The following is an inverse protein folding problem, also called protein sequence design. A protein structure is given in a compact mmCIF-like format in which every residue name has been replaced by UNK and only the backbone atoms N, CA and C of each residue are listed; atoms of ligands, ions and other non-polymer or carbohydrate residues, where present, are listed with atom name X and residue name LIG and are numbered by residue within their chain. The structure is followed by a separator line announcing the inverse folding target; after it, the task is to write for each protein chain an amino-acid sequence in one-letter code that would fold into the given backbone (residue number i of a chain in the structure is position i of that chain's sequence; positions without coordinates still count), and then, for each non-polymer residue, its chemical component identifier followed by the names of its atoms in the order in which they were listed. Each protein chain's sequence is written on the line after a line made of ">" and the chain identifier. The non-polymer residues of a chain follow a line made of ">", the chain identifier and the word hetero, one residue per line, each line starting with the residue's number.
data_IF_347989029204
#
_entry.id   IF_347989029204
#
_cell.length_a   1.000
_cell.length_b   1.000
_cell.length_c   1.000
_cell.angle_alpha   90.00
_cell.angle_beta   90.00
_cell.angle_gamma   90.00
#
_symmetry.space_group_name_H-M   'P 1'
#
loop_
_entity.id
_entity.type
_entity.pdbx_description
1 polymer ?
#
# COMPACT_ATOMS: atom_id res chain seq x y z
N UNK A 1 -15.45 -28.87 -7.74
CA UNK A 1 -14.73 -27.22 -8.26
C UNK A 1 -15.98 -26.75 -9.02
N UNK A 2 -16.74 -25.27 -7.93
CA UNK A 2 -18.15 -24.45 -9.11
C UNK A 2 -17.80 -23.94 -9.77
N UNK A 3 -16.86 -24.25 -10.76
CA UNK A 3 -16.84 -23.96 -12.16
C UNK A 3 -17.11 -22.50 -12.61
N UNK A 4 -18.05 -21.80 -12.42
CA UNK A 4 -19.27 -20.49 -12.53
C UNK A 4 -18.29 -19.88 -12.00
N UNK A 5 -18.56 -19.75 -9.98
CA UNK A 5 -17.85 -19.05 -9.21
C UNK A 5 -16.77 -18.34 -9.78
N UNK A 6 -15.41 -19.26 -9.97
CA UNK A 6 -14.18 -19.32 -10.13
C UNK A 6 -14.20 -18.59 -10.97
N UNK A 7 -14.59 -18.77 -12.23
CA UNK A 7 -14.78 -18.51 -13.91
C UNK A 7 -14.87 -16.86 -13.54
N UNK A 8 -16.30 -16.17 -12.72
CA UNK A 8 -16.89 -15.30 -12.64
C UNK A 8 -15.70 -14.23 -11.85
N UNK A 9 -15.01 -14.24 -10.82
CA UNK A 9 -14.13 -14.20 -9.95
C UNK A 9 -13.07 -14.11 -10.79
N UNK A 10 -12.59 -15.02 -11.64
CA UNK A 10 -11.06 -15.02 -12.26
C UNK A 10 -11.31 -13.75 -13.63
N UNK A 11 -12.55 -13.26 -13.84
CA UNK A 11 -12.56 -12.21 -15.08
C UNK A 11 -12.64 -10.71 -14.31
N UNK A 12 -12.58 -10.84 -12.89
CA UNK A 12 -12.24 -9.57 -12.47
C UNK A 12 -10.85 -9.33 -11.86
N UNK A 13 -10.23 -10.59 -11.84
CA UNK A 13 -8.70 -10.43 -11.56
C UNK A 13 -7.73 -10.13 -12.68
N UNK A 14 -6.61 -9.74 -11.97
CA UNK A 14 -5.23 -8.74 -13.16
C UNK A 14 -4.38 -9.73 -12.51
N UNK A 15 -4.55 -11.08 -13.15
CA UNK A 15 -3.14 -11.90 -12.72
C UNK A 15 -2.40 -11.89 -14.29
N UNK A 16 -0.96 -12.45 -13.96
CA UNK A 16 -0.20 -12.41 -14.79
C UNK A 16 -0.57 -13.34 -16.03
N UNK A 17 0.00 -13.61 -17.53
CA UNK A 17 -0.35 -14.63 -18.06
C UNK A 17 0.02 -16.54 -17.38
N UNK A 18 -0.88 -17.53 -17.69
CA UNK A 18 -0.20 -18.58 -17.36
C UNK A 18 1.31 -19.01 -17.47
N UNK A 19 1.48 -19.99 -16.89
CA UNK A 19 2.63 -20.28 -16.26
C UNK A 19 3.73 -19.57 -15.81
N UNK A 20 3.25 -18.31 -15.50
CA UNK A 20 4.14 -17.29 -14.86
C UNK A 20 4.83 -17.72 -13.44
N UNK A 21 5.87 -17.71 -13.31
CA UNK A 21 6.00 -18.06 -11.87
C UNK A 21 5.75 -16.99 -10.63
N UNK A 22 4.71 -16.53 -9.67
CA UNK A 22 4.63 -15.86 -8.89
C UNK A 22 4.71 -16.26 -7.16
N UNK A 23 5.25 -15.54 -6.59
CA UNK A 23 5.04 -15.41 -5.18
C UNK A 23 4.27 -15.01 -4.37
N UNK A 24 3.33 -15.79 -3.52
CA UNK A 24 1.50 -15.17 -2.73
C UNK A 24 1.98 -15.03 -1.32
N UNK A 25 1.81 -13.94 -1.15
CA UNK A 25 1.72 -13.48 0.51
C UNK A 25 0.16 -14.34 1.01
N UNK A 26 0.44 -15.42 1.50
CA UNK A 26 -0.55 -16.07 2.54
C UNK A 26 -0.57 -15.94 4.18
N UNK A 27 -1.64 -14.79 4.46
CA UNK A 27 -1.74 -15.02 5.65
C UNK A 27 -2.83 -16.05 6.62
N UNK A 28 -3.39 -16.88 5.77
CA UNK A 28 -4.75 -17.40 6.45
C UNK A 28 -5.86 -16.76 6.75
N UNK A 29 -6.02 -15.75 6.48
CA UNK A 29 -7.38 -15.00 6.21
C UNK A 29 -7.70 -15.09 4.78
N UNK A 30 -9.16 -15.31 4.92
CA UNK A 30 -9.94 -15.30 3.35
C UNK A 30 -9.31 -14.78 1.89
N UNK A 31 -9.26 -13.59 2.17
CA UNK A 31 -8.38 -13.00 1.26
C UNK A 31 -7.36 -13.19 0.94
N UNK A 32 -6.39 -14.03 1.09
CA UNK A 32 -5.10 -14.28 0.72
C UNK A 32 -5.33 -15.98 0.56
N UNK A 33 -5.81 -16.52 1.20
CA UNK A 33 -6.50 -18.35 0.38
C UNK A 33 -7.57 -17.86 -0.85
N UNK A 34 -8.22 -17.00 -0.98
CA UNK A 34 -9.05 -16.61 -2.39
C UNK A 34 -7.61 -16.19 -3.00
N UNK A 35 -6.72 -15.29 -2.87
CA UNK A 35 -5.74 -14.93 -3.92
C UNK A 35 -5.00 -16.48 -4.29
N UNK A 36 -4.59 -17.43 -3.12
CA UNK A 36 -3.95 -18.58 -3.34
C UNK A 36 -4.82 -19.39 -4.65
N UNK A 37 -5.97 -19.88 -4.49
CA UNK A 37 -6.83 -20.17 -5.09
C UNK A 37 -6.83 -19.92 -6.34
N UNK A 38 -7.12 -18.76 -6.66
CA UNK A 38 -8.01 -17.78 -8.00
C UNK A 38 -6.05 -17.84 -8.90
N UNK A 39 -4.80 -17.79 -8.06
CA UNK A 39 -3.71 -17.81 -9.21
C UNK A 39 -3.67 -19.07 -9.14
N UNK A 40 -3.32 -20.24 -8.82
CA UNK A 40 -3.64 -21.69 -9.30
C UNK A 40 -4.60 -21.90 -10.23
N UNK A 41 -5.73 -21.20 -10.56
CA UNK A 41 -6.85 -21.94 -11.45
C UNK A 41 -6.67 -21.32 -12.93
N UNK A 42 -5.77 -19.62 -12.50
CA UNK A 42 -5.33 -18.82 -13.41
C UNK A 42 -4.20 -19.67 -14.05
N UNK A 43 -3.80 -20.60 -13.91
CA UNK A 43 -2.70 -21.38 -14.61
C UNK A 43 -1.23 -21.38 -14.14
N UNK A 44 -0.99 -20.49 -12.92
CA UNK A 44 0.29 -19.85 -12.69
C UNK A 44 1.25 -20.75 -11.92
N UNK A 45 2.34 -20.79 -11.82
CA UNK A 45 3.18 -21.42 -11.22
C UNK A 45 3.59 -21.00 -9.61
N UNK A 46 2.93 -21.56 -8.97
CA UNK A 46 2.44 -20.58 -7.42
C UNK A 46 3.50 -20.92 -6.47
N UNK A 47 4.08 -19.98 -5.58
CA UNK A 47 5.34 -20.35 -4.44
C UNK A 47 4.39 -19.43 -3.39
N UNK A 48 4.01 -20.47 -2.10
CA UNK A 48 3.51 -19.41 -0.68
C UNK A 48 4.66 -19.20 -0.12
N UNK A 49 4.34 -17.71 0.24
CA UNK A 49 5.00 -17.07 1.53
C UNK A 49 3.76 -16.70 2.76
N UNK A 50 4.53 -17.13 3.82
CA UNK A 50 3.57 -16.52 5.37
C UNK A 50 5.00 -15.91 6.07
N UNK A 51 4.21 -14.79 6.79
CA UNK A 51 4.95 -14.45 7.62
C UNK A 51 4.39 -14.39 8.69
N UNK A 52 5.00 -14.89 10.22
CA UNK A 52 4.87 -15.02 11.19
C UNK A 52 5.48 -13.62 12.35
N UNK A 53 4.42 -12.61 12.31
CA UNK A 53 4.93 -11.96 13.39
C UNK A 53 5.38 -11.96 15.24
N UNK A 54 4.77 -13.41 15.72
CA UNK A 54 5.15 -13.62 16.95
C UNK A 54 4.10 -12.31 17.95
N UNK A 55 3.33 -12.06 17.01
CA UNK A 55 2.24 -11.28 17.99
C UNK A 55 1.41 -11.89 19.20
N UNK A 56 1.22 -13.10 18.90
CA UNK A 56 0.34 -13.97 19.51
C UNK A 56 0.80 -15.55 20.05
N UNK A 57 0.74 -15.98 20.96
CA UNK A 57 1.08 -17.35 20.71
C UNK A 57 0.74 -18.52 19.88
N UNK A 58 -0.79 -18.14 19.44
CA UNK A 58 -1.16 -19.13 18.36
C UNK A 58 -0.79 -18.80 17.08
N UNK A 59 -0.02 -17.88 16.48
CA UNK A 59 0.32 -17.67 15.45
C UNK A 59 1.19 -18.69 14.64
N UNK A 60 2.06 -19.40 15.70
CA UNK A 60 2.75 -20.33 14.69
C UNK A 60 2.08 -21.33 13.80
N UNK A 61 0.76 -21.38 14.92
CA UNK A 61 -0.34 -22.57 14.25
C UNK A 61 -1.00 -21.83 12.92
N UNK A 62 -0.91 -20.63 12.11
CA UNK A 62 -1.14 -20.19 11.11
C UNK A 62 -0.55 -20.46 10.03
N UNK A 63 1.05 -20.84 10.50
CA UNK A 63 1.64 -21.00 9.51
C UNK A 63 1.65 -22.24 9.19
N UNK A 64 1.88 -23.48 10.12
CA UNK A 64 1.31 -24.41 9.70
C UNK A 64 -0.18 -24.88 8.98
N UNK A 65 -1.07 -24.41 9.16
CA UNK A 65 -2.64 -24.67 8.15
C UNK A 65 -1.79 -23.79 6.73
N UNK A 66 -1.51 -22.64 6.84
CA UNK A 66 -0.98 -22.17 5.50
C UNK A 66 -0.21 -23.40 4.52
N UNK A 67 0.64 -24.07 5.78
CA UNK A 67 1.44 -25.21 4.76
C UNK A 67 0.76 -25.68 4.74
N UNK A 68 -0.25 -26.41 5.20
CA UNK A 68 -1.23 -27.60 4.86
C UNK A 68 -1.92 -27.75 4.16
N UNK A 69 -2.53 -25.90 3.54
CA UNK A 69 -3.51 -25.77 1.94
C UNK A 69 -2.48 -25.78 1.21
N UNK A 70 -1.06 -25.19 1.09
CA UNK A 70 -0.31 -24.98 0.39
C UNK A 70 -0.29 -26.36 -0.41
N UNK A 71 0.24 -27.49 0.62
CA UNK A 71 0.96 -28.80 0.46
C UNK A 71 -0.62 -29.52 -0.13
N UNK A 72 -1.86 -29.16 0.34
CA UNK A 72 -2.89 -29.86 -0.30
C UNK A 72 -3.14 -29.47 -1.50
N UNK A 73 -3.02 -28.48 -2.21
CA UNK A 73 -2.91 -27.85 -3.57
C UNK A 73 -1.90 -28.13 -4.75
N UNK A 74 -0.73 -28.45 -3.73
CA UNK A 74 0.67 -29.28 -4.54
C UNK A 74 1.11 -27.92 -4.50
N UNK A 75 1.76 -26.55 -3.77
CA UNK A 75 2.54 -25.68 -4.22
C UNK A 75 3.39 -25.87 -3.05
N UNK A 76 4.72 -25.16 -3.40
CA UNK A 76 5.65 -24.86 -2.48
C UNK A 76 5.37 -23.66 -1.51
N UNK A 77 5.73 -23.77 0.17
CA UNK A 77 5.30 -23.31 0.97
C UNK A 77 6.63 -22.95 1.65
N UNK A 78 6.44 -21.40 1.90
CA UNK A 78 7.87 -20.92 2.84
C UNK A 78 7.05 -19.99 4.41
N UNK A 79 7.46 -20.61 5.11
CA UNK A 79 7.15 -19.65 6.51
C UNK A 79 8.46 -18.83 6.96
N UNK A 80 8.39 -17.55 6.71
CA UNK A 80 9.35 -17.01 7.33
C UNK A 80 8.78 -16.15 9.08
N UNK A 81 9.50 -15.58 9.85
CA UNK A 81 9.69 -14.78 10.89
C UNK A 81 9.51 -13.72 11.06
N UNK A 82 9.19 -12.71 11.08
CA UNK A 82 9.15 -11.28 11.32
C UNK A 82 8.91 -11.05 12.75
N UNK A 83 9.90 -10.83 14.28
CA UNK A 83 9.17 -10.63 15.25
C UNK A 83 9.52 -9.04 15.38
N UNK A 84 7.97 -8.10 15.41
CA UNK A 84 8.04 -6.99 15.94
C UNK A 84 7.90 -7.02 17.39
N UNK A 85 8.65 -6.04 18.27
CA UNK A 85 8.25 -5.87 18.97
C UNK A 85 6.32 -4.99 19.39
N UNK A 86 5.58 -5.26 21.22
CA UNK A 86 4.81 -3.94 21.10
C UNK A 86 5.12 -2.78 21.36
N UNK A 87 4.58 -1.71 20.82
CA UNK A 87 4.68 -0.40 21.36
C UNK A 87 3.66 0.92 19.53
N UNK A 88 4.10 1.79 19.76
CA UNK A 88 3.56 3.09 18.96
C UNK A 88 3.58 2.42 17.10
N UNK A 89 2.71 2.63 16.72
CA UNK A 89 2.57 2.13 15.22
C UNK A 89 2.73 0.94 15.16
N UNK A 90 2.40 0.06 15.74
CA UNK A 90 2.48 -1.59 15.70
C UNK A 90 1.92 -1.98 14.30
N UNK A 91 1.15 -1.98 13.72
CA UNK A 91 0.66 -1.98 12.78
C UNK A 91 1.19 -1.56 11.43
N UNK A 92 1.91 -0.44 11.52
CA UNK A 92 2.75 0.14 10.12
C UNK A 92 4.15 -0.66 10.19
N UNK A 93 4.72 -0.69 11.86
CA UNK A 93 6.01 -1.95 11.88
C UNK A 93 5.42 -3.22 11.62
N UNK A 94 4.60 -4.04 11.63
CA UNK A 94 4.62 -5.17 11.48
C UNK A 94 4.17 -4.89 9.95
N UNK A 95 3.71 -4.30 8.86
CA UNK A 95 3.64 -4.47 7.85
C UNK A 95 5.42 -4.05 7.45
N UNK A 96 6.20 -2.91 7.51
CA UNK A 96 7.33 -2.85 7.30
C UNK A 96 8.51 -4.13 7.38
N UNK A 97 8.32 -4.82 8.90
CA UNK A 97 8.68 -5.95 8.68
C UNK A 97 8.28 -6.96 7.90
N UNK A 98 7.10 -7.04 7.65
CA UNK A 98 6.69 -8.12 6.42
C UNK A 98 7.17 -7.97 5.12
N UNK A 99 7.40 -6.62 4.46
CA UNK A 99 7.71 -6.46 3.27
C UNK A 99 9.64 -6.40 3.41
N UNK A 100 10.29 -6.48 4.21
CA UNK A 100 11.72 -6.34 4.44
C UNK A 100 11.70 -8.00 4.11
N UNK A 101 11.28 -8.94 4.80
CA UNK A 101 11.43 -10.36 4.73
C UNK A 101 10.87 -11.42 3.41
N UNK A 102 10.02 -10.16 2.80
CA UNK A 102 9.14 -11.20 1.43
C UNK A 102 10.03 -10.73 0.37
N UNK A 103 9.73 -11.47 -1.09
CA UNK A 103 9.94 -11.13 -2.13
C UNK A 103 9.30 -9.91 -2.82
N UNK A 104 10.55 -9.09 -3.45
CA UNK A 104 9.94 -7.53 -3.65
C UNK A 104 8.94 -7.66 -4.78
N UNK A 105 8.61 -8.28 -5.20
CA UNK A 105 7.44 -8.80 -6.34
C UNK A 105 6.09 -9.33 -5.86
N UNK A 106 5.78 -9.61 -4.85
CA UNK A 106 5.13 -10.45 -4.05
C UNK A 106 3.42 -10.15 -4.04
N UNK A 107 2.82 -11.04 -4.73
CA UNK A 107 1.39 -11.14 -5.14
C UNK A 107 0.34 -11.13 -3.77
N UNK A 108 -0.20 -9.87 -3.29
CA UNK A 108 -1.01 -10.06 -1.86
C UNK A 108 -2.44 -9.93 -2.17
N UNK A 109 -3.69 -10.22 -1.35
CA UNK A 109 -4.66 -10.74 -1.31
C UNK A 109 -5.45 -9.19 -0.91
N UNK A 110 -5.01 -8.17 -1.75
CA UNK A 110 -6.03 -6.68 -1.27
C UNK A 110 -7.38 -6.69 -1.97
N UNK A 111 -8.18 -6.13 -2.11
CA UNK A 111 -9.41 -5.82 -2.47
C UNK A 111 -10.12 -5.00 -2.74
N UNK A 112 -11.25 -4.76 -3.06
CA UNK A 112 -11.94 -3.28 -3.11
C UNK A 112 -12.19 -2.86 -1.61
N UNK A 113 -12.89 -3.69 -1.22
CA UNK A 113 -12.59 -3.33 0.70
C UNK A 113 -11.39 -2.51 0.95
N UNK A 114 -10.50 -2.97 0.72
CA UNK A 114 -9.15 -2.19 1.33
C UNK A 114 -8.86 -1.42 0.11
N UNK A 115 -8.93 -0.84 -0.48
CA UNK A 115 -9.15 0.05 -1.07
C UNK A 115 -9.60 1.14 -1.30
N UNK A 116 -11.12 0.65 -0.85
CA UNK A 116 -11.69 1.97 -0.42
C UNK A 116 -11.24 2.32 1.45
N UNK A 117 -10.66 1.59 2.19
CA UNK A 117 -10.17 1.80 3.42
C UNK A 117 -9.82 2.56 3.48
N UNK A 118 -8.56 2.44 2.41
CA UNK A 118 -7.27 2.89 2.52
C UNK A 118 -7.31 4.53 1.73
N UNK A 119 -8.05 4.55 0.95
CA UNK A 119 -8.56 5.77 0.22
C UNK A 119 -9.24 6.83 0.78
N UNK A 120 -10.36 6.20 2.04
CA UNK A 120 -10.65 7.24 3.29
C UNK A 120 -9.81 7.21 4.16
N UNK A 121 -9.08 6.51 4.71
CA UNK A 121 -7.76 6.73 5.51
C UNK A 121 -6.70 8.15 5.08
N UNK A 122 -6.20 8.29 3.71
CA UNK A 122 -5.45 9.31 3.02
C UNK A 122 -6.23 10.38 3.08
N UNK A 123 -7.67 10.42 2.70
CA UNK A 123 -8.19 11.45 2.87
C UNK A 123 -8.72 12.07 4.11
N UNK A 124 -8.83 11.24 5.10
CA UNK A 124 -8.43 11.90 6.52
C UNK A 124 -7.59 12.05 7.01
N UNK A 125 -6.44 12.04 6.25
CA UNK A 125 -5.22 12.48 6.71
C UNK A 125 -4.67 13.76 5.74
N UNK A 126 -5.48 13.92 4.84
CA UNK A 126 -5.43 15.38 3.96
C UNK A 126 -4.56 15.19 2.87
N UNK A 127 -4.21 13.93 2.70
CA UNK A 127 -3.57 13.58 1.11
C UNK A 127 -4.60 13.89 -0.18
N UNK A 128 -3.50 14.46 -1.01
CA UNK A 128 -3.80 15.01 -2.65
C UNK A 128 -4.00 13.65 -3.63
N UNK A 129 -4.30 13.85 -4.56
CA UNK A 129 -4.61 13.25 -6.07
C UNK A 129 -4.00 11.97 -5.76
N UNK A 130 -2.64 11.97 -5.20
CA UNK A 130 -1.18 10.99 -5.36
C UNK A 130 -2.02 10.11 -4.29
N UNK A 131 -2.58 10.05 -2.79
CA UNK A 131 -2.76 9.62 -2.04
C UNK A 131 -4.09 8.73 -2.37
N UNK A 132 -5.17 9.95 -2.67
CA UNK A 132 -6.52 8.96 -3.90
C UNK A 132 -5.96 8.02 -4.55
N UNK A 133 -5.47 7.77 -5.13
CA UNK A 133 -5.01 6.02 -5.66
C UNK A 133 -5.07 5.39 -4.72
N UNK A 134 -5.24 5.52 -3.80
CA UNK A 134 -5.05 4.21 -2.23
C UNK A 134 -4.21 3.37 -2.51
N UNK A 135 -4.16 1.77 -2.81
CA UNK A 135 -2.88 1.05 -2.52
C UNK A 135 -2.43 1.19 -3.86
N UNK A 136 -1.28 1.44 -3.89
CA UNK A 136 -0.48 1.51 -5.16
C UNK A 136 0.27 -0.29 -5.84
N UNK A 137 0.59 0.30 -6.84
CA UNK A 137 1.32 -1.15 -7.36
C UNK A 137 -0.12 -2.14 -7.75
N UNK A 138 -1.00 -2.08 -8.93
CA UNK A 138 -1.93 -2.74 -8.93
C UNK A 138 -1.56 -4.12 -9.39
N UNK A 139 -0.90 -4.20 -10.14
CA UNK A 139 -0.11 -5.42 -10.96
C UNK A 139 0.36 -6.87 -9.85
N UNK A 140 0.87 -6.35 -8.62
CA UNK A 140 1.18 -7.17 -7.37
C UNK A 140 -0.46 -7.47 -6.30
N UNK A 141 -1.45 -6.79 -7.18
CA UNK A 141 -2.97 -6.91 -6.09
C UNK A 141 -3.78 -7.71 -7.15
N UNK A 142 -3.92 -8.56 -7.36
CA UNK A 142 -4.63 -9.11 -8.47
C UNK A 142 -6.23 -9.07 -7.75
N UNK A 143 -6.70 -8.83 -6.83
CA UNK A 143 -7.65 -9.53 -5.99
C UNK A 143 -8.20 -8.04 -6.15
N UNK A 144 -8.04 -6.58 -6.12
CA UNK A 144 -8.25 -5.18 -6.23
C UNK A 144 -9.87 -5.12 -6.75
N UNK A 145 -10.40 -5.77 -7.83
CA UNK A 145 -11.88 -5.37 -8.34
C UNK A 145 -12.45 -6.34 -7.49
N UNK A 146 -11.96 -7.67 -6.42
CA UNK A 146 -13.06 -8.16 -5.98
C UNK A 146 -13.65 -7.76 -4.34
N UNK A 147 -14.99 -8.16 -4.17
CA UNK A 147 -15.44 -7.88 -2.61
C UNK A 147 -14.69 -8.86 -1.79
N UNK A 148 -14.50 -8.53 -0.61
CA UNK A 148 -14.21 -9.17 0.38
C UNK A 148 -15.49 -10.27 1.02
N UNK A 149 -16.71 -9.99 0.61
CA UNK A 149 -17.87 -11.02 0.84
C UNK A 149 -17.39 -12.11 -0.59
N UNK A 150 -16.99 -11.64 -1.69
CA UNK A 150 -16.49 -12.44 -2.73
C UNK A 150 -15.51 -14.12 -2.63
N UNK A 151 -14.24 -13.22 -1.67
CA UNK A 151 -13.47 -13.94 -1.37
C UNK A 151 -14.10 -15.21 -0.14
N UNK A 152 -14.64 -14.65 0.65
CA UNK A 152 -15.14 -15.40 2.06
C UNK A 152 -16.34 -16.44 1.34
N UNK A 153 -16.72 -15.94 0.30
CA UNK A 153 -17.78 -16.77 -0.08
C UNK A 153 -17.30 -18.11 -1.06
N UNK A 154 -16.01 -17.55 -2.13
CA UNK A 154 -14.82 -18.34 -2.41
C UNK A 154 -14.43 -19.93 -1.32
N UNK A 155 -14.04 -19.45 -0.56
CA UNK A 155 -13.23 -20.17 0.75
C UNK A 155 -14.48 -20.92 1.32
N UNK A 156 -15.62 -20.43 1.74
CA UNK A 156 -16.50 -21.09 2.21
C UNK A 156 -17.00 -22.70 0.96
N UNK A 157 -17.12 -22.44 -0.49
CA UNK A 157 -17.46 -23.04 -1.31
C UNK A 157 -16.57 -24.28 -1.54
N UNK A 158 -15.17 -23.80 -1.45
CA UNK A 158 -13.75 -24.69 -1.86
C UNK A 158 -13.52 -25.33 -0.54
N UNK A 159 -13.89 -25.40 1.26
CA UNK A 159 -14.38 -25.76 2.07
C UNK A 159 -13.09 -25.37 2.92
N UNK A 160 -12.25 -24.32 2.53
CA UNK A 160 -11.21 -23.67 3.33
C UNK A 160 -11.86 -22.81 4.58
N UNK A 161 -11.14 -23.22 5.61
CA UNK A 161 -11.36 -22.90 6.99
C UNK A 161 -10.97 -20.93 7.38
N UNK A 162 -10.76 -19.90 6.81
CA UNK A 162 -9.74 -18.86 6.86
C UNK A 162 -9.54 -18.55 8.29
N UNK A 163 -8.33 -18.34 8.89
CA UNK A 163 -8.55 -17.24 10.28
C UNK A 163 -8.79 -16.06 10.60
N UNK A 164 -9.78 -16.11 11.12
CA UNK A 164 -10.91 -15.16 11.69
C UNK A 164 -9.86 -14.24 12.68
N UNK A 165 -8.67 -13.14 12.21
CA UNK A 165 -7.91 -12.51 13.64
C UNK A 165 -8.68 -11.78 14.41
N UNK A 166 -8.83 -11.83 15.51
CA UNK A 166 -9.37 -10.82 16.40
C UNK A 166 -8.88 -9.64 16.49
N UNK A 167 -7.68 -9.33 16.16
CA UNK A 167 -7.51 -7.84 15.87
C UNK A 167 -8.03 -7.53 14.68
N UNK A 168 -8.86 -7.84 13.29
CA UNK A 168 -9.45 -7.29 13.10
C UNK A 168 -10.51 -6.70 13.38
N UNK A 169 -11.38 -6.52 14.67
CA UNK A 169 -12.29 -5.88 15.67
C UNK A 169 -12.00 -5.45 16.72
N UNK A 170 -10.69 -4.78 16.83
CA UNK A 170 -10.30 -4.00 17.87
C UNK A 170 -10.02 -2.38 17.16
N UNK A 171 -10.55 -1.63 17.77
CA UNK A 171 -11.56 -0.03 17.48
C UNK A 171 -10.49 0.44 18.09
N UNK A 172 -9.18 0.09 18.43
CA UNK A 172 -7.71 1.06 18.64
C UNK A 172 -7.30 1.15 17.42
N UNK A 173 -7.38 0.29 16.56
CA UNK A 173 -7.06 0.64 14.90
C UNK A 173 -7.83 1.44 14.16
N UNK A 174 -7.42 2.81 13.71
CA UNK A 174 -8.36 3.69 12.63
C UNK A 174 -8.78 2.68 11.67
N UNK A 175 -8.63 2.09 11.04
CA UNK A 175 -8.73 1.07 9.72
C UNK A 175 -9.81 0.45 10.01
N UNK A 176 -10.36 0.07 11.18
CA UNK A 176 -10.86 -1.15 11.27
C UNK A 176 -12.60 -0.21 11.97
N UNK A 177 -12.08 0.57 12.31
CA UNK A 177 -12.85 1.94 12.24
C UNK A 177 -14.19 2.23 11.36
N UNK A 178 -12.92 2.97 10.33
CA UNK A 178 -13.10 3.19 9.39
C UNK A 178 -13.90 1.51 8.42
N UNK A 179 -13.57 0.99 8.45
CA UNK A 179 -14.33 -0.46 7.90
C UNK A 179 -16.11 -0.87 8.49
N UNK A 180 -15.44 -0.72 9.81
CA UNK A 180 -16.74 -1.14 10.62
C UNK A 180 -17.48 0.06 11.36
N UNK A 181 -17.52 1.53 10.93
CA UNK A 181 -18.33 2.38 11.34
C UNK A 181 -18.28 3.10 10.28
N UNK A 182 -17.61 3.67 9.51
CA UNK A 182 -17.34 4.65 8.52
C UNK A 182 -18.17 4.16 7.40
N UNK A 183 -17.63 3.27 6.65
CA UNK A 183 -18.21 2.67 5.24
C UNK A 183 -19.30 2.23 5.21
N UNK A 184 -19.98 1.40 6.70
CA UNK A 184 -21.55 1.30 6.76
C UNK A 184 -22.04 2.85 7.15
N UNK A 185 -22.11 3.74 7.48
CA UNK A 185 -22.44 4.91 7.72
C UNK A 185 -22.63 5.59 6.71
N UNK A 186 -21.21 5.18 5.67
CA UNK A 186 -21.61 6.02 4.13
C UNK A 186 -22.55 5.56 3.29
N UNK A 187 -22.44 4.21 3.72
CA UNK A 187 -23.36 3.39 2.74
C UNK A 187 -24.67 3.67 3.19
N UNK A 188 -25.47 3.99 4.47
CA UNK A 188 -26.73 4.13 4.82
C UNK A 188 -27.11 6.05 4.45
N UNK A 189 -26.39 7.16 4.05
CA UNK A 189 -26.40 8.51 3.79
C UNK A 189 -26.19 7.94 2.30
N UNK A 190 -25.58 7.32 1.36
CA UNK A 190 -25.70 7.49 0.23
C UNK A 190 -26.83 6.56 -0.55
N UNK A 191 -27.52 5.76 0.61
CA UNK A 191 -28.49 4.54 -0.13
C UNK A 191 -28.15 3.57 -0.89
N UNK A 192 -26.48 3.23 -0.94
CA UNK A 192 -25.72 2.64 -1.96
C UNK A 192 -24.50 1.93 -1.58
N UNK A 193 -23.86 0.60 -1.87
CA UNK A 193 -22.51 1.00 -1.58
C UNK A 193 -21.33 1.42 -2.13
N UNK A 194 -20.63 1.86 -1.24
CA UNK A 194 -19.60 3.26 -1.40
C UNK A 194 -18.15 2.21 -1.74
N UNK A 195 -18.23 0.95 -1.93
CA UNK A 195 -16.67 0.85 -2.20
C UNK A 195 -16.50 0.49 -3.34
N UNK A 196 -17.46 0.17 -4.11
CA UNK A 196 -16.92 0.43 -5.79
C UNK A 196 -16.77 1.39 -5.92
N UNK A 197 -17.59 2.31 -5.59
CA UNK A 197 -17.59 4.24 -5.78
C UNK A 197 -15.94 4.41 -5.43
N UNK A 198 -15.60 4.12 -4.04
CA UNK A 198 -14.40 4.87 -3.38
C UNK A 198 -12.96 3.98 -4.48
N UNK A 199 -13.34 2.48 -4.56
CA UNK A 199 -12.42 1.90 -5.92
C UNK A 199 -12.26 2.21 -7.11
N UNK A 200 -13.24 2.86 -7.54
CA UNK A 200 -13.24 3.56 -9.10
C UNK A 200 -12.72 4.79 -8.87
N UNK A 201 -12.81 5.89 -7.73
CA UNK A 201 -11.97 6.98 -7.26
C UNK A 201 -10.65 6.52 -7.54
N UNK A 202 -10.08 5.54 -6.70
CA UNK A 202 -8.62 5.50 -6.70
C UNK A 202 -8.31 5.03 -8.41
N UNK A 203 -8.67 4.20 -8.72
CA UNK A 203 -8.18 4.24 -10.14
C UNK A 203 -8.05 4.94 -10.82
N UNK A 204 -9.21 5.81 -10.99
CA UNK A 204 -9.08 7.43 -12.10
C UNK A 204 -7.97 8.60 -11.12
N UNK A 205 -8.20 8.54 -9.51
CA UNK A 205 -6.91 9.10 -8.88
C UNK A 205 -5.21 8.46 -9.61
N UNK A 206 -5.02 6.83 -9.65
CA UNK A 206 -4.07 6.11 -9.93
C UNK A 206 -3.72 6.72 -11.53
N UNK A 207 -4.71 6.86 -12.76
CA UNK A 207 -4.50 6.83 -13.93
C UNK A 207 -4.10 8.36 -14.08
N UNK A 208 -4.63 9.58 -13.46
CA UNK A 208 -4.22 10.53 -13.10
C UNK A 208 -2.92 10.89 -12.93
N UNK A 209 -2.69 10.55 -11.46
CA UNK A 209 -1.01 10.26 -11.12
C UNK A 209 -0.31 10.11 -12.04
N UNK A 210 -0.43 8.67 -12.99
CA UNK A 210 0.45 8.21 -13.90
C UNK A 210 0.49 9.66 -15.33
N UNK A 211 -0.35 10.42 -15.23
CA UNK A 211 -0.14 11.83 -16.23
C UNK A 211 0.65 12.69 -15.39
N UNK A 212 0.74 12.54 -14.16
CA UNK A 212 1.33 13.86 -13.41
C UNK A 212 3.10 13.65 -13.01
N UNK A 213 3.24 12.36 -13.46
CA UNK A 213 4.41 11.36 -13.09
C UNK A 213 5.06 12.15 -14.34
N UNK A 214 4.37 11.34 -15.51
CA UNK A 214 4.98 12.10 -16.71
C UNK A 214 5.25 13.29 -17.06
N UNK A 215 4.57 14.18 -16.47
CA UNK A 215 4.90 15.67 -16.77
C UNK A 215 6.09 16.18 -16.11
N UNK A 216 6.46 15.63 -15.13
CA UNK A 216 7.55 15.83 -14.76
C UNK A 216 8.68 15.35 -14.61
N UNK A 217 8.83 13.88 -15.05
CA UNK A 217 9.66 12.91 -15.97
C UNK A 217 10.75 14.12 -16.68
N UNK A 218 11.84 14.00 -16.22
CA UNK A 218 13.05 14.87 -17.00
C UNK A 218 13.13 16.52 -16.21
N UNK A 219 12.30 16.85 -14.94
CA UNK A 219 12.50 18.08 -14.31
C UNK A 219 13.32 17.94 -13.23
N UNK A 220 14.25 17.97 -13.73
CA UNK A 220 15.51 18.48 -12.23
C UNK A 220 15.45 19.54 -11.24
N UNK A 221 14.89 19.45 -10.25
CA UNK A 221 14.41 20.73 -9.42
C UNK A 221 15.40 20.92 -8.59
N UNK A 222 16.51 20.32 -8.84
CA UNK A 222 18.13 20.80 -8.35
C UNK A 222 18.68 21.76 -8.69
N UNK A 223 18.03 22.17 -9.82
CA UNK A 223 18.91 22.94 -11.39
C UNK A 223 17.68 24.18 -11.41
N UNK A 224 17.51 25.30 -10.42
CA UNK A 224 16.54 26.50 -10.44
C UNK A 224 16.63 26.55 -12.11
N UNK A 225 17.32 26.54 -12.96
CA UNK A 225 17.20 26.97 -14.45
C UNK A 225 16.38 26.09 -14.91
N UNK A 226 16.05 25.03 -15.16
CA UNK A 226 15.25 23.94 -15.33
C UNK A 226 13.82 24.07 -15.12
N UNK A 227 13.02 24.53 -14.15
CA UNK A 227 12.40 25.18 -13.60
C UNK A 227 11.50 26.50 -13.51
N UNK A 228 12.46 27.44 -14.06
CA UNK A 228 12.42 28.51 -14.06
C UNK A 228 10.85 29.33 -15.14
N UNK A 229 10.85 28.16 -15.85
CA UNK A 229 9.98 28.84 -17.19
C UNK A 229 8.56 27.55 -16.91
N UNK A 230 8.41 26.62 -15.79
CA UNK A 230 7.89 25.54 -15.68
C UNK A 230 6.47 26.36 -15.01
N UNK A 231 5.13 26.20 -14.85
CA UNK A 231 4.17 26.55 -13.95
C UNK A 231 4.38 26.11 -12.53
N UNK A 232 3.78 26.39 -11.79
CA UNK A 232 3.97 26.74 -10.32
C UNK A 232 3.40 25.26 -9.66
N UNK A 233 1.80 24.88 -9.85
CA UNK A 233 1.53 23.52 -9.98
C UNK A 233 2.77 22.32 -10.11
N UNK A 234 2.97 22.40 -11.54
CA UNK A 234 3.71 21.14 -11.84
C UNK A 234 5.41 21.22 -11.00
N UNK A 235 5.65 22.72 -10.77
CA UNK A 235 6.97 22.85 -9.76
C UNK A 235 6.90 22.08 -8.27
N UNK A 236 5.58 22.21 -8.12
CA UNK A 236 5.28 21.94 -6.65
C UNK A 236 5.11 20.57 -6.53
N UNK A 237 4.24 19.93 -7.64
CA UNK A 237 4.07 18.38 -7.76
C UNK A 237 5.67 17.77 -8.18
N UNK A 238 6.77 18.21 -8.88
CA UNK A 238 8.03 17.63 -8.70
C UNK A 238 8.77 17.76 -7.50
N UNK A 239 8.52 19.04 -6.51
CA UNK A 239 9.23 19.11 -5.36
C UNK A 239 8.92 18.34 -4.51
N UNK A 240 7.35 18.15 -4.47
CA UNK A 240 6.63 16.83 -3.95
C UNK A 240 7.47 15.64 -3.62
N UNK A 241 7.89 15.16 -5.61
CA UNK A 241 7.87 13.53 -5.55
C UNK A 241 9.49 13.51 -5.17
N UNK A 242 10.43 14.79 -5.25
CA UNK A 242 11.90 14.52 -4.94
C UNK A 242 11.67 14.69 -3.44
N UNK A 243 11.01 15.35 -2.67
CA UNK A 243 11.23 15.24 -1.39
C UNK A 243 10.81 14.26 -0.85
N UNK A 244 9.90 13.71 -1.50
CA UNK A 244 9.16 12.09 -0.74
C UNK A 244 10.43 11.50 -1.16
N UNK A 245 11.15 11.08 -2.17
CA UNK A 245 12.23 10.39 -2.81
C UNK A 245 13.22 10.64 -1.90
N UNK A 246 13.87 11.61 -1.40
CA UNK A 246 14.76 12.05 -0.95
C UNK A 246 14.71 11.87 1.09
N UNK A 247 13.47 12.08 1.65
CA UNK A 247 13.03 11.56 2.98
C UNK A 247 12.41 9.98 3.29
N UNK A 248 11.74 9.21 1.64
CA UNK A 248 11.91 7.62 2.22
C UNK A 248 9.60 7.59 2.69
N UNK A 249 9.39 8.68 2.96
CA UNK A 249 7.84 8.82 3.24
C UNK A 249 7.84 10.27 2.70
N UNK A 250 6.39 10.22 2.40
CA UNK A 250 5.53 11.63 1.81
C UNK A 250 5.28 13.00 2.77
N UNK A 251 5.91 13.72 1.42
CA UNK A 251 6.33 15.03 2.01
C UNK A 251 5.35 15.75 2.38
N UNK A 252 5.16 16.64 3.64
CA UNK A 252 4.00 17.28 3.67
C UNK A 252 3.74 18.67 3.05
N UNK A 253 2.55 19.10 3.04
CA UNK A 253 2.54 20.36 1.96
C UNK A 253 3.21 21.92 2.88
N UNK A 254 3.88 21.78 3.71
CA UNK A 254 4.19 22.88 4.64
C UNK A 254 5.63 22.84 3.92
N UNK A 255 5.87 21.29 4.05
CA UNK A 255 8.01 21.09 3.33
C UNK A 255 8.01 21.53 2.03
N UNK A 256 6.82 21.19 1.48
CA UNK A 256 6.47 21.51 -0.16
C UNK A 256 6.80 22.77 -0.44
N UNK A 257 5.47 23.60 -0.12
CA UNK A 257 5.70 25.45 0.10
C UNK A 257 7.33 25.86 0.31
N UNK A 258 7.70 25.79 1.47
CA UNK A 258 9.02 26.12 1.90
C UNK A 258 10.26 25.98 0.86
N UNK A 259 10.09 24.30 0.35
CA UNK A 259 11.26 24.43 -0.63
C UNK A 259 11.20 25.05 -2.00
N UNK A 260 9.67 25.36 -2.21
CA UNK A 260 8.88 26.19 -3.49
C UNK A 260 9.66 27.27 -3.25
N UNK A 261 9.44 28.21 -2.18
CA UNK A 261 9.86 29.65 -2.14
C UNK A 261 11.46 29.64 -2.09
N UNK A 262 12.26 28.32 -1.50
CA UNK A 262 13.70 28.37 -2.04
C UNK A 262 13.87 27.85 -3.75
N UNK A 263 13.22 27.58 -4.32
CA UNK A 263 13.08 27.12 -5.67
C UNK A 263 13.11 28.78 -6.50
N UNK A 264 11.79 29.18 -6.14
CA UNK A 264 11.91 30.57 -6.97
C UNK A 264 12.58 31.87 -6.01
N UNK A 265 13.24 31.47 -5.15
CA UNK A 265 14.82 32.43 -4.89
C UNK A 265 13.79 33.33 -3.42
N UNK A 266 12.61 32.99 -2.92
CA UNK A 266 12.17 33.87 -1.88
C UNK A 266 13.31 33.76 -0.90
N UNK A 267 13.31 32.62 -0.49
CA UNK A 267 14.50 32.17 0.73
C UNK A 267 15.91 31.49 0.47
N UNK A 268 16.72 31.41 0.95
CA UNK A 268 17.99 30.65 0.42
C UNK A 268 17.93 29.12 0.97
N UNK A 269 17.03 29.20 2.20
CA UNK A 269 17.33 27.75 3.53
C UNK A 269 16.16 27.33 3.78
N UNK A 270 15.75 25.96 4.45
CA UNK A 270 14.75 25.92 5.13
C UNK A 270 14.85 24.35 5.84
N UNK A 271 14.88 23.58 6.99
CA UNK A 271 14.94 22.56 7.94
C UNK A 271 13.46 22.22 7.36
N UNK A 272 13.48 20.66 7.08
CA UNK A 272 12.43 19.91 6.73
C UNK A 272 12.30 18.88 8.07
N UNK A 273 10.92 18.35 8.33
CA UNK A 273 10.69 17.38 9.57
C UNK A 273 11.76 15.99 9.23
N UNK A 274 12.25 15.66 10.56
CA UNK A 274 13.60 14.48 10.33
C UNK A 274 14.60 14.81 10.04
N UNK A 275 15.41 16.14 10.56
CA UNK A 275 16.67 16.88 10.92
C UNK A 275 17.10 17.13 9.23
N UNK A 276 15.99 17.14 8.47
CA UNK A 276 16.87 17.44 7.38
C UNK A 276 16.56 18.80 7.10
N UNK A 277 17.65 19.38 6.26
CA UNK A 277 17.92 20.68 5.22
C UNK A 277 17.22 20.84 3.96
N UNK A 278 16.98 21.58 3.63
CA UNK A 278 17.17 21.78 2.15
C UNK A 278 17.42 23.54 2.03
N UNK A 279 18.37 23.94 1.37
CA UNK A 279 19.20 25.00 1.22
C UNK A 279 19.70 25.45 -0.68
N UNK A 280 19.72 26.50 -1.08
CA UNK A 280 19.91 27.36 -2.66
C UNK A 280 21.65 27.95 -2.44
N UNK A 281 22.39 27.42 -3.23
CA UNK A 281 23.27 27.98 -3.82
C UNK A 281 23.95 27.89 -5.24
N UNK A 282 24.69 29.33 -5.45
CA UNK A 282 25.11 28.91 -7.39
C UNK A 282 23.64 28.70 -7.90
N UNK A 283 22.34 28.54 -7.60
CA UNK A 283 21.07 28.17 -8.85
C UNK A 283 21.02 26.80 -8.67
N UNK A 284 21.73 26.18 -7.82
CA UNK A 284 21.48 24.37 -7.46
C UNK A 284 20.89 24.54 -6.17
N UNK A 285 19.56 23.96 -5.88
CA UNK A 285 18.93 23.29 -4.85
C UNK A 285 19.45 22.05 -4.32
N UNK A 286 20.04 22.00 -2.75
CA UNK A 286 20.69 20.46 -1.92
C UNK A 286 19.43 20.35 -1.10
N UNK A 287 20.55 19.03 -0.93
CA UNK A 287 19.15 18.28 0.54
C UNK A 287 20.47 17.88 0.89
N UNK A 288 20.07 18.21 2.63
CA UNK A 288 21.58 17.24 3.28
C UNK A 288 20.92 17.45 4.71
N UNK A 289 21.47 16.51 5.42
CA UNK A 289 21.10 16.29 6.83
C UNK A 289 21.83 17.12 7.75
N UNK A 290 20.73 17.64 8.37
CA UNK A 290 21.51 18.71 9.58
C UNK A 290 22.52 18.18 10.75
N UNK A 291 23.41 18.15 10.24
CA UNK A 291 24.33 17.84 11.49
C UNK A 291 24.56 18.81 13.00
N UNK A 292 23.59 19.52 13.08
CA UNK A 292 23.70 20.20 14.48
C UNK A 292 22.96 19.42 15.32
N UNK A 293 21.98 18.26 15.41
CA UNK A 293 21.43 17.71 16.03
C UNK A 293 21.86 16.41 17.28
N UNK A 294 23.24 15.94 16.58
CA UNK A 294 24.45 15.24 16.83
C UNK A 294 25.34 15.79 18.26
N UNK A 295 25.34 16.80 18.58
CA UNK A 295 26.02 17.76 19.36
C UNK A 295 25.51 17.53 21.00
N UNK A 296 23.94 17.38 21.11
CA UNK A 296 23.32 17.37 22.21
C UNK A 296 23.35 16.38 22.99
N UNK A 297 23.99 14.98 22.85
CA UNK A 297 23.64 13.61 23.38
C UNK A 297 24.81 13.51 23.54
N UNK A 298 25.38 13.93 24.55
CA UNK A 298 26.95 13.38 25.83
C UNK A 298 26.16 13.52 27.20
#
# INVERSE_FOLDING_TARGET
>A
MNNNLISELQAKCAFPPPKTEVDCAVSGGADSLALLLLAIDAGLEVTVWHVDHGLRPDSAHEGEMVSEVAKSMGVKSHCLQAFVEDGPNLEARARDARRSVLPPQILTGHTADDQAETVLLNLLRGSGVQGSSGIGEPSRRPLLNLRRSETKKLCALEKLEPVDDPMNLDPRFTRNRVRNEVIPLLAEVAGRDPVPLLARHAYLAHEATGILSDLIEGLDITQVKSVKKVPDPVVRLAIQDWLTGNLGFPADSASVNRVFQIVRGEIRGTEIPGGFRVDRSEGKVRFSVNTKISQDSD
#
